data_IF_808766778070
#
_entry.id   IF_808766778070
#
_cell.length_a   1.000
_cell.length_b   1.000
_cell.length_c   1.000
_cell.angle_alpha   90.00
_cell.angle_beta   90.00
_cell.angle_gamma   90.00
#
_symmetry.space_group_name_H-M   'P 1'
#
loop_
_entity.id
_entity.type
_entity.pdbx_description
1 polymer ?
2 non-polymer ?
3 water ?
#
# COMPACT_ATOMS: atom_id res chain seq x y z
N UNK A 8 -13.67 17.28 11.27
CA UNK A 8 -13.10 16.57 10.07
C UNK A 8 -11.67 17.05 9.85
N UNK A 9 -10.72 16.12 9.87
CA UNK A 9 -9.31 16.45 9.71
C UNK A 9 -9.03 16.87 8.27
N UNK A 10 -7.95 17.62 8.10
CA UNK A 10 -7.46 17.99 6.77
C UNK A 10 -7.25 16.74 5.92
N UNK A 11 -6.68 15.70 6.53
CA UNK A 11 -6.40 14.44 5.85
C UNK A 11 -7.66 13.71 5.30
N UNK A 12 -8.72 13.63 6.10
CA UNK A 12 -9.97 12.97 5.67
C UNK A 12 -10.73 13.76 4.59
N UNK A 13 -10.67 15.09 4.68
CA UNK A 13 -11.37 15.99 3.76
C UNK A 13 -10.90 15.84 2.30
N UNK A 14 -9.74 15.22 2.08
CA UNK A 14 -9.25 14.97 0.71
C UNK A 14 -10.29 14.23 -0.17
N UNK A 15 -11.03 13.32 0.46
CA UNK A 15 -11.92 12.44 -0.29
C UNK A 15 -13.33 12.99 -0.50
N UNK A 16 -13.53 14.23 -0.07
CA UNK A 16 -14.79 14.91 -0.26
C UNK A 16 -15.07 15.20 -1.72
N UNK A 17 -16.33 15.10 -2.11
CA UNK A 17 -16.79 15.45 -3.46
C UNK A 17 -16.36 16.89 -3.80
N UNK A 18 -16.34 17.75 -2.79
CA UNK A 18 -15.97 19.16 -2.97
C UNK A 18 -14.51 19.38 -3.39
N UNK A 19 -13.66 18.36 -3.25
CA UNK A 19 -12.22 18.49 -3.53
C UNK A 19 -11.83 18.00 -4.93
N UNK A 20 -12.83 17.71 -5.78
CA UNK A 20 -12.55 16.99 -7.05
C UNK A 20 -13.47 17.40 -8.21
N UNK A 21 -12.91 17.38 -9.43
CA UNK A 21 -13.65 17.71 -10.66
C UNK A 21 -13.69 16.54 -11.66
N UNK A 22 -13.31 15.36 -11.18
CA UNK A 22 -13.26 14.14 -11.98
C UNK A 22 -13.25 12.96 -11.00
N UNK A 23 -13.67 11.77 -11.45
CA UNK A 23 -13.69 10.61 -10.55
C UNK A 23 -12.28 10.19 -10.15
N UNK A 24 -12.15 9.29 -9.15
CA UNK A 24 -10.82 8.78 -8.83
C UNK A 24 -10.11 8.30 -10.10
N UNK A 25 -8.83 8.65 -10.22
CA UNK A 25 -8.06 8.32 -11.42
C UNK A 25 -7.89 6.82 -11.66
N UNK A 26 -7.97 6.02 -10.60
CA UNK A 26 -7.83 4.59 -10.73
C UNK A 26 -9.12 3.94 -11.27
N UNK A 27 -10.25 4.66 -11.25
CA UNK A 27 -11.52 4.05 -11.69
C UNK A 27 -11.47 3.68 -13.17
N UNK A 28 -11.78 2.42 -13.46
CA UNK A 28 -11.71 1.91 -14.83
C UNK A 28 -10.40 1.22 -15.18
N UNK A 29 -9.37 1.47 -14.38
CA UNK A 29 -8.06 0.83 -14.56
C UNK A 29 -7.81 -0.20 -13.46
N UNK A 30 -7.76 0.27 -12.22
CA UNK A 30 -7.44 -0.60 -11.09
C UNK A 30 -8.68 -1.37 -10.63
N UNK A 31 -9.85 -0.74 -10.74
CA UNK A 31 -11.09 -1.37 -10.29
C UNK A 31 -12.27 -0.81 -11.10
N UNK A 32 -13.34 -1.59 -11.15
CA UNK A 32 -14.60 -1.18 -11.75
C UNK A 32 -15.44 -0.28 -10.82
N UNK A 33 -16.53 0.26 -11.37
CA UNK A 33 -17.46 1.07 -10.58
C UNK A 33 -18.11 0.33 -9.42
N UNK A 34 -18.10 -1.00 -9.51
CA UNK A 34 -18.67 -1.83 -8.46
C UNK A 34 -17.59 -2.29 -7.48
N UNK A 35 -16.38 -1.74 -7.63
CA UNK A 35 -15.30 -2.04 -6.71
C UNK A 35 -14.62 -3.37 -6.89
N UNK A 36 -14.73 -3.96 -8.08
CA UNK A 36 -14.02 -5.20 -8.38
C UNK A 36 -12.68 -4.87 -9.05
N UNK A 37 -11.62 -5.51 -8.58
CA UNK A 37 -10.27 -5.25 -9.10
C UNK A 37 -10.04 -5.81 -10.48
N UNK A 38 -9.36 -5.03 -11.31
CA UNK A 38 -9.17 -5.33 -12.73
C UNK A 38 -7.73 -5.73 -13.02
N UNK A 39 -7.51 -6.41 -14.15
CA UNK A 39 -6.14 -6.81 -14.50
C UNK A 39 -5.22 -5.60 -14.67
N UNK A 40 -4.12 -5.60 -13.93
CA UNK A 40 -3.19 -4.47 -13.92
C UNK A 40 -1.82 -5.01 -13.43
N UNK A 41 -1.16 -5.86 -14.25
CA UNK A 41 -0.02 -6.61 -13.71
C UNK A 41 1.22 -5.78 -13.48
N UNK A 42 2.01 -6.21 -12.50
CA UNK A 42 3.24 -5.50 -12.18
C UNK A 42 4.07 -6.30 -11.21
N UNK A 43 5.07 -5.63 -10.63
CA UNK A 43 5.89 -6.22 -9.60
C UNK A 43 6.22 -5.15 -8.57
N UNK A 44 6.76 -5.56 -7.42
CA UNK A 44 6.86 -4.65 -6.28
C UNK A 44 7.64 -5.31 -5.16
N UNK A 45 8.14 -4.51 -4.22
CA UNK A 45 8.69 -5.04 -2.99
C UNK A 45 7.75 -4.66 -1.84
N UNK A 46 7.24 -5.68 -1.13
CA UNK A 46 6.29 -5.42 -0.05
C UNK A 46 6.57 -6.29 1.15
N UNK A 47 6.02 -5.88 2.29
CA UNK A 47 5.98 -6.70 3.51
C UNK A 47 4.54 -7.10 3.78
N UNK A 48 4.22 -8.39 3.68
CA UNK A 48 2.88 -8.84 4.03
C UNK A 48 2.73 -8.86 5.56
N UNK A 49 1.50 -8.89 6.04
CA UNK A 49 1.26 -9.21 7.46
C UNK A 49 1.55 -10.69 7.72
N UNK A 50 1.74 -11.03 8.99
CA UNK A 50 1.90 -12.42 9.40
C UNK A 50 0.50 -13.01 9.69
N UNK A 51 0.08 -13.98 8.88
CA UNK A 51 -1.27 -14.55 9.00
C UNK A 51 -1.45 -15.14 10.40
N UNK A 52 -2.59 -14.83 11.00
CA UNK A 52 -2.93 -15.32 12.35
C UNK A 52 -2.34 -14.54 13.51
N UNK A 53 -1.47 -13.56 13.21
CA UNK A 53 -0.79 -12.79 14.27
C UNK A 53 -1.77 -11.82 14.92
N UNK A 54 -1.44 -11.34 16.12
CA UNK A 54 -2.31 -10.36 16.80
C UNK A 54 -2.37 -9.04 16.02
N UNK A 55 -1.28 -8.72 15.30
CA UNK A 55 -1.27 -7.54 14.44
C UNK A 55 -2.34 -7.68 13.35
N UNK A 56 -2.36 -8.84 12.70
CA UNK A 56 -3.33 -9.03 11.64
C UNK A 56 -4.76 -8.96 12.17
N UNK A 57 -5.03 -9.62 13.30
CA UNK A 57 -6.36 -9.56 13.90
C UNK A 57 -6.79 -8.14 14.24
N UNK A 58 -5.86 -7.35 14.77
CA UNK A 58 -6.16 -5.97 15.10
C UNK A 58 -6.55 -5.18 13.83
N UNK A 59 -5.78 -5.38 12.75
CA UNK A 59 -6.02 -4.64 11.52
C UNK A 59 -7.35 -5.07 10.89
N UNK A 60 -7.64 -6.36 10.99
CA UNK A 60 -8.88 -6.90 10.47
C UNK A 60 -10.08 -6.31 11.23
N UNK A 61 -9.94 -6.10 12.54
CA UNK A 61 -10.99 -5.42 13.31
C UNK A 61 -11.23 -3.98 12.85
N UNK A 62 -10.14 -3.26 12.58
CA UNK A 62 -10.24 -1.89 12.07
C UNK A 62 -10.98 -1.90 10.73
N UNK A 63 -10.54 -2.79 9.86
CA UNK A 63 -11.14 -3.00 8.55
C UNK A 63 -12.64 -3.31 8.63
N UNK A 64 -13.07 -4.04 9.65
CA UNK A 64 -14.51 -4.27 9.89
C UNK A 64 -15.30 -3.02 10.30
N UNK A 65 -14.69 -2.17 11.14
CA UNK A 65 -15.33 -0.92 11.49
C UNK A 65 -15.57 -0.09 10.24
N UNK A 66 -14.65 -0.21 9.27
CA UNK A 66 -14.83 0.53 8.01
C UNK A 66 -15.97 -0.09 7.20
N UNK A 67 -15.99 -1.42 7.10
CA UNK A 67 -17.07 -2.11 6.39
C UNK A 67 -18.44 -1.83 7.02
N UNK A 68 -18.47 -1.57 8.33
CA UNK A 68 -19.76 -1.27 9.02
C UNK A 68 -20.41 -0.01 8.50
N UNK A 70 -22.01 2.83 6.06
CA UNK A 70 -22.75 2.78 4.80
C UNK A 70 -21.89 3.15 3.60
N UNK A 71 -20.94 4.07 3.79
CA UNK A 71 -20.07 4.49 2.67
C UNK A 71 -19.03 3.45 2.28
N UNK A 72 -19.01 2.32 2.98
CA UNK A 72 -18.17 1.19 2.55
C UNK A 72 -18.54 0.77 1.12
N UNK A 73 -19.79 1.05 0.73
CA UNK A 73 -20.26 0.77 -0.61
C UNK A 73 -19.53 1.57 -1.69
N UNK A 74 -18.82 2.64 -1.28
CA UNK A 74 -18.05 3.51 -2.17
C UNK A 74 -16.56 3.23 -2.14
N UNK A 75 -16.20 2.13 -1.47
CA UNK A 75 -14.81 1.72 -1.29
C UNK A 75 -14.61 0.33 -1.85
N UNK A 76 -13.43 0.08 -2.40
CA UNK A 76 -13.09 -1.24 -2.92
C UNK A 76 -12.07 -1.85 -1.97
N UNK A 77 -12.52 -2.79 -1.15
CA UNK A 77 -11.64 -3.42 -0.15
C UNK A 77 -10.86 -4.55 -0.79
N UNK A 78 -9.58 -4.62 -0.45
CA UNK A 78 -8.71 -5.69 -0.91
C UNK A 78 -8.84 -6.89 0.04
N UNK A 79 -8.46 -8.09 -0.42
CA UNK A 79 -8.58 -9.27 0.46
C UNK A 79 -7.69 -9.17 1.69
N UNK A 80 -8.13 -9.75 2.80
CA UNK A 80 -7.31 -9.77 3.99
C UNK A 80 -5.93 -10.39 3.69
N UNK A 81 -5.89 -11.45 2.91
CA UNK A 81 -4.62 -12.13 2.65
C UNK A 81 -3.65 -11.30 1.79
N UNK A 82 -4.14 -10.20 1.20
CA UNK A 82 -3.31 -9.31 0.37
C UNK A 82 -2.68 -8.18 1.15
N UNK A 83 -3.05 -8.01 2.41
CA UNK A 83 -2.60 -6.83 3.15
C UNK A 83 -1.09 -6.77 3.27
N UNK A 84 -0.54 -5.59 2.99
CA UNK A 84 0.91 -5.44 2.96
C UNK A 84 1.27 -3.98 3.08
N UNK A 86 3.88 -1.64 1.20
CA UNK A 86 4.87 -1.54 0.12
C UNK A 86 6.15 -0.89 0.66
N UNK A 87 7.29 -1.48 0.33
CA UNK A 87 8.58 -0.89 0.68
C UNK A 87 9.12 -0.10 -0.50
N UNK A 88 9.02 -0.67 -1.71
CA UNK A 88 9.47 0.02 -2.93
C UNK A 88 8.65 -0.46 -4.10
N UNK A 89 7.94 0.45 -4.77
CA UNK A 89 7.11 0.06 -5.92
C UNK A 89 8.00 -0.40 -7.06
N UNK A 90 7.60 -1.52 -7.69
CA UNK A 90 8.23 -1.97 -8.93
C UNK A 90 7.48 -1.34 -10.12
N UNK A 91 7.49 -2.02 -11.24
CA UNK A 91 6.80 -1.50 -12.43
C UNK A 91 5.37 -1.99 -12.49
N UNK A 92 4.56 -1.34 -13.32
CA UNK A 92 3.18 -1.75 -13.49
C UNK A 92 2.71 -1.45 -14.92
N UNK A 93 1.81 -2.30 -15.43
CA UNK A 93 1.35 -2.24 -16.81
C UNK A 93 0.75 -0.88 -17.17
N UNK A 94 0.10 -0.27 -16.18
CA UNK A 94 -0.61 0.99 -16.35
C UNK A 94 0.27 2.24 -16.29
N UNK A 95 1.59 2.07 -16.11
CA UNK A 95 2.47 3.22 -16.00
C UNK A 95 3.82 2.95 -16.68
N UNK A 96 3.75 2.84 -18.01
CA UNK A 96 4.93 2.52 -18.79
C UNK A 96 5.63 3.82 -19.20
N UNK A 97 6.27 4.45 -18.22
CA UNK A 97 6.86 5.76 -18.42
C UNK A 97 7.98 6.03 -17.42
N UNK A 98 9.01 6.76 -17.85
CA UNK A 98 10.00 7.28 -16.91
C UNK A 98 9.32 8.37 -16.08
N UNK A 99 9.69 8.54 -14.80
CA UNK A 99 10.69 7.86 -13.99
C UNK A 99 10.14 6.68 -13.20
N UNK A 100 9.11 6.02 -13.74
CA UNK A 100 8.47 4.89 -13.05
C UNK A 100 8.90 3.56 -13.67
N UNK A 101 9.96 3.61 -14.47
CA UNK A 101 10.43 2.49 -15.29
C UNK A 101 11.94 2.65 -15.40
N UNK A 102 12.69 1.52 -15.48
CA UNK A 102 14.13 1.67 -15.66
C UNK A 102 14.46 2.16 -17.06
N UNK A 103 15.29 3.20 -17.18
CA UNK A 103 15.62 3.70 -18.52
C UNK A 103 16.34 2.69 -19.39
N UNK A 104 16.97 1.68 -18.77
CA UNK A 104 17.66 0.65 -19.54
C UNK A 104 16.73 -0.31 -20.28
N UNK A 105 15.43 -0.28 -19.97
CA UNK A 105 14.49 -1.22 -20.59
C UNK A 105 13.48 -0.53 -21.48
N UNK A 106 13.19 -1.10 -22.64
CA UNK A 106 12.13 -0.56 -23.49
C UNK A 106 10.82 -0.41 -22.72
N UNK A 107 10.09 0.65 -23.01
CA UNK A 107 8.83 0.96 -22.29
C UNK A 107 7.77 -0.10 -22.57
N UNK A 108 7.93 -0.85 -23.68
CA UNK A 108 6.96 -1.89 -24.05
C UNK A 108 7.40 -3.30 -23.67
N UNK A 109 8.42 -3.42 -22.82
CA UNK A 109 8.88 -4.73 -22.34
C UNK A 109 7.73 -5.41 -21.59
N UNK A 110 7.44 -6.68 -21.93
CA UNK A 110 6.42 -7.40 -21.15
C UNK A 110 6.74 -7.40 -19.66
N UNK A 111 5.71 -7.23 -18.83
CA UNK A 111 5.90 -7.22 -17.38
C UNK A 111 6.71 -8.44 -16.89
N UNK A 112 6.43 -9.63 -17.42
CA UNK A 112 7.19 -10.81 -16.98
C UNK A 112 8.68 -10.75 -17.26
N UNK A 113 9.07 -10.13 -18.38
CA UNK A 113 10.49 -9.93 -18.67
C UNK A 113 11.15 -8.92 -17.73
N UNK A 114 10.39 -7.90 -17.30
CA UNK A 114 10.94 -6.98 -16.31
C UNK A 114 11.16 -7.72 -14.97
N UNK A 115 10.19 -8.54 -14.59
CA UNK A 115 10.29 -9.36 -13.39
C UNK A 115 11.55 -10.25 -13.42
N UNK A 116 11.83 -10.87 -14.57
CA UNK A 116 13.06 -11.67 -14.70
C UNK A 116 14.35 -10.85 -14.56
N UNK A 117 14.39 -9.66 -15.18
CA UNK A 117 15.53 -8.75 -15.10
C UNK A 117 15.81 -8.39 -13.64
N UNK A 118 14.75 -8.09 -12.91
CA UNK A 118 14.89 -7.74 -11.51
C UNK A 118 15.22 -8.93 -10.60
N UNK A 119 14.56 -10.07 -10.82
CA UNK A 119 14.87 -11.27 -10.02
C UNK A 119 16.37 -11.58 -10.09
N UNK A 120 16.95 -11.41 -11.28
CA UNK A 120 18.38 -11.60 -11.49
C UNK A 120 19.20 -10.52 -10.78
N UNK A 121 18.82 -9.27 -10.97
CA UNK A 121 19.56 -8.16 -10.37
C UNK A 121 19.51 -8.24 -8.85
N UNK A 122 18.35 -8.65 -8.31
CA UNK A 122 18.14 -8.68 -6.86
C UNK A 122 18.78 -9.88 -6.16
N UNK A 123 19.42 -10.77 -6.93
CA UNK A 123 20.14 -11.92 -6.37
C UNK A 123 21.35 -11.52 -5.54
N UNK A 124 21.86 -10.31 -5.76
CA UNK A 124 22.98 -9.77 -4.99
C UNK A 124 22.59 -8.64 -4.03
N UNK A 125 21.30 -8.48 -3.76
CA UNK A 125 20.84 -7.46 -2.78
C UNK A 125 21.48 -7.69 -1.41
N UNK A 126 22.04 -6.62 -0.80
CA UNK A 126 22.78 -6.82 0.45
C UNK A 126 21.88 -7.08 1.64
N UNK A 127 22.45 -7.68 2.69
CA UNK A 127 21.77 -7.85 3.95
C UNK A 127 21.70 -6.49 4.65
N UNK A 128 20.49 -6.03 4.93
CA UNK A 128 20.28 -4.77 5.62
C UNK A 128 19.56 -5.03 6.94
N UNK A 129 19.71 -4.12 7.93
CA UNK A 129 19.10 -4.37 9.22
C UNK A 129 17.58 -4.39 9.17
N UNK A 130 16.99 -5.14 10.10
CA UNK A 130 15.55 -5.17 10.25
C UNK A 130 15.06 -3.83 10.78
N UNK A 131 13.80 -3.53 10.46
CA UNK A 131 13.14 -2.33 10.95
C UNK A 131 11.77 -2.68 11.50
N UNK A 132 11.30 -1.82 12.41
CA UNK A 132 9.98 -1.93 12.99
C UNK A 132 9.18 -0.68 12.61
N UNK A 134 5.24 1.47 12.96
CA UNK A 134 4.05 1.68 13.79
C UNK A 134 3.04 2.49 13.01
N UNK A 135 1.76 2.34 13.36
CA UNK A 135 0.69 3.11 12.73
C UNK A 135 0.50 4.47 13.38
N UNK A 136 0.49 5.52 12.55
CA UNK A 136 0.40 6.89 13.04
C UNK A 136 -0.88 7.60 12.63
N UNK A 137 -1.62 7.05 11.66
CA UNK A 137 -2.86 7.69 11.22
C UNK A 137 -3.75 6.68 10.55
N UNK A 138 -5.04 7.00 10.45
CA UNK A 138 -6.03 6.19 9.74
C UNK A 138 -6.85 7.08 8.85
N UNK A 139 -7.21 6.55 7.69
CA UNK A 139 -8.07 7.26 6.76
C UNK A 139 -8.89 6.17 6.05
N UNK A 140 -9.94 6.56 5.30
CA UNK A 140 -10.74 5.49 4.67
C UNK A 140 -9.98 4.50 3.80
N UNK A 141 -8.87 4.93 3.18
CA UNK A 141 -8.09 3.99 2.38
C UNK A 141 -7.13 3.10 3.18
N UNK A 142 -6.91 3.40 4.46
CA UNK A 142 -6.05 2.53 5.25
C UNK A 142 -5.19 3.23 6.30
N UNK A 144 -1.65 4.94 7.83
CA UNK A 144 -0.41 5.66 7.58
C UNK A 144 0.59 5.13 8.60
N UNK A 146 4.92 5.05 10.09
CA UNK A 146 6.31 5.47 10.09
C UNK A 146 7.10 4.46 10.91
N UNK A 147 8.39 4.67 10.98
CA UNK A 147 9.29 3.86 11.81
C UNK A 147 8.81 3.89 13.27
N UNK A 148 8.93 2.77 13.95
CA UNK A 148 8.53 2.70 15.36
C UNK A 148 9.34 3.73 16.14
N UNK A 149 10.61 3.85 15.77
CA UNK A 149 11.53 4.85 16.33
C UNK A 149 12.17 5.64 15.16
N UNK A 150 12.76 6.79 15.48
CA UNK A 150 13.41 7.59 14.46
C UNK A 150 14.51 6.80 13.74
N UNK A 151 15.21 5.93 14.46
CA UNK A 151 16.19 5.08 13.82
C UNK A 151 15.57 4.14 12.78
N UNK A 152 14.38 3.61 13.03
CA UNK A 152 13.69 2.79 12.03
C UNK A 152 13.44 3.53 10.73
N UNK A 153 13.09 4.81 10.82
CA UNK A 153 12.94 5.62 9.61
C UNK A 153 14.22 5.64 8.78
N UNK A 154 15.35 5.78 9.46
CA UNK A 154 16.64 5.80 8.79
C UNK A 154 16.95 4.45 8.15
N UNK A 155 16.60 3.35 8.84
CA UNK A 155 16.85 2.03 8.30
C UNK A 155 16.00 1.74 7.05
N UNK A 156 14.71 2.03 7.11
CA UNK A 156 13.87 1.76 5.96
C UNK A 156 14.24 2.67 4.78
N UNK A 157 14.72 3.88 5.08
CA UNK A 157 15.17 4.76 3.99
C UNK A 157 16.39 4.14 3.29
N UNK A 158 17.25 3.47 4.06
CA UNK A 158 18.40 2.78 3.47
C UNK A 158 17.96 1.65 2.55
N UNK A 159 16.99 0.86 3.00
CA UNK A 159 16.41 -0.16 2.12
C UNK A 159 15.95 0.45 0.80
N UNK A 160 15.21 1.55 0.88
CA UNK A 160 14.63 2.16 -0.32
C UNK A 160 15.70 2.74 -1.23
N UNK A 161 16.70 3.38 -0.64
CA UNK A 161 17.78 3.93 -1.47
C UNK A 161 18.50 2.79 -2.19
N UNK A 162 18.68 1.68 -1.49
CA UNK A 162 19.35 0.54 -2.08
C UNK A 162 18.48 -0.05 -3.18
N UNK A 163 17.17 -0.18 -2.94
CA UNK A 163 16.28 -0.65 -4.00
C UNK A 163 16.30 0.24 -5.22
N UNK A 164 16.41 1.55 -5.03
CA UNK A 164 16.44 2.47 -6.18
C UNK A 164 17.62 2.15 -7.06
N UNK A 165 18.76 1.81 -6.47
CA UNK A 165 19.93 1.40 -7.24
C UNK A 165 19.68 0.12 -8.04
N UNK A 166 19.07 -0.87 -7.41
CA UNK A 166 18.75 -2.12 -8.11
C UNK A 166 17.67 -2.00 -9.17
N UNK A 167 16.64 -1.21 -8.88
CA UNK A 167 15.53 -1.05 -9.81
C UNK A 167 15.84 -0.08 -10.94
N UNK A 168 16.77 0.84 -10.67
CA UNK A 168 17.27 1.77 -11.69
C UNK A 168 16.35 2.94 -11.99
N UNK A 169 15.52 3.31 -11.01
CA UNK A 169 14.73 4.54 -11.08
C UNK A 169 14.37 4.97 -9.68
N UNK A 170 13.93 6.22 -9.57
CA UNK A 170 13.37 6.80 -8.34
C UNK A 170 12.11 7.57 -8.74
N UNK A 171 11.05 7.43 -7.95
CA UNK A 171 9.85 8.26 -8.17
C UNK A 171 10.08 9.67 -7.61
N UNK A 172 9.28 10.65 -8.08
CA UNK A 172 9.40 12.02 -7.54
C UNK A 172 9.30 12.11 -6.01
N UNK A 173 8.48 11.27 -5.40
CA UNK A 173 8.33 11.33 -3.95
C UNK A 173 9.32 10.42 -3.19
N UNK A 174 10.40 9.99 -3.85
CA UNK A 174 11.28 8.96 -3.25
C UNK A 174 11.67 9.29 -1.81
N UNK A 175 12.13 10.51 -1.58
CA UNK A 175 12.63 10.89 -0.27
C UNK A 175 11.56 11.34 0.71
N UNK A 176 10.34 11.58 0.21
CA UNK A 176 9.21 12.00 1.04
C UNK A 176 8.09 10.95 1.06
N UNK A 177 8.47 9.72 0.77
CA UNK A 177 7.51 8.62 0.63
C UNK A 177 6.67 8.40 1.89
N UNK A 178 5.34 8.28 1.70
CA UNK A 178 4.45 7.95 2.81
C UNK A 178 4.18 6.44 2.87
N UNK A 179 4.72 5.81 3.90
CA UNK A 179 4.45 4.39 4.12
C UNK A 179 3.01 4.19 4.56
N UNK A 180 2.41 3.11 4.09
CA UNK A 180 1.02 2.86 4.41
C UNK A 180 0.65 1.41 4.19
N UNK A 181 -0.45 0.99 4.82
CA UNK A 181 -1.11 -0.25 4.44
C UNK A 181 -2.47 0.11 3.85
N UNK A 182 -2.70 -0.31 2.62
CA UNK A 182 -3.97 -0.06 1.97
C UNK A 182 -5.03 -1.05 2.47
N UNK A 183 -6.14 -0.52 2.95
CA UNK A 183 -7.31 -1.34 3.25
C UNK A 183 -8.32 -1.25 2.10
N UNK A 184 -8.36 -0.13 1.40
CA UNK A 184 -9.36 0.04 0.34
C UNK A 184 -8.91 1.10 -0.65
N UNK A 185 -9.63 1.15 -1.77
CA UNK A 185 -9.51 2.24 -2.72
C UNK A 185 -10.82 3.01 -2.76
N UNK A 186 -10.72 4.33 -2.91
CA UNK A 186 -11.93 5.14 -3.09
C UNK A 186 -12.47 4.91 -4.50
N UNK A 187 -13.73 4.45 -4.60
CA UNK A 187 -14.39 4.28 -5.88
C UNK A 187 -15.17 5.52 -6.31
N UNK A 188 -15.84 6.15 -5.34
CA UNK A 188 -16.54 7.42 -5.57
C UNK A 188 -16.35 8.31 -4.36
N UNK A 189 -16.23 9.62 -4.60
CA UNK A 189 -15.93 10.56 -3.53
C UNK A 189 -17.07 10.64 -2.53
N UNK A 190 -16.74 10.96 -1.28
CA UNK A 190 -17.71 10.98 -0.19
C UNK A 190 -18.42 12.33 -0.12
N UNK A 191 -19.73 12.29 0.08
CA UNK A 191 -20.48 13.52 0.38
C UNK A 191 -19.99 14.09 1.70
N UNK A 192 -19.84 15.43 1.78
CA UNK A 192 -19.28 16.00 3.03
C UNK A 192 -20.06 15.71 4.32
N UNK A 193 -21.37 15.48 4.23
CA UNK A 193 -22.18 15.32 5.43
C UNK A 193 -21.84 14.09 6.30
N UNK A 194 -21.22 13.07 5.70
CA UNK A 194 -20.82 11.89 6.47
C UNK A 194 -19.43 11.98 7.08
N UNK A 195 -18.70 13.04 6.76
CA UNK A 195 -17.31 13.14 7.19
C UNK A 195 -17.10 13.23 8.70
N UNK A 196 -17.90 14.06 9.41
CA UNK A 196 -17.68 14.07 10.87
C UNK A 196 -17.84 12.69 11.53
N UNK A 197 -18.76 11.88 11.04
CA UNK A 197 -18.90 10.53 11.56
C UNK A 197 -17.67 9.67 11.25
N UNK A 198 -17.19 9.71 10.01
CA UNK A 198 -15.96 9.00 9.69
C UNK A 198 -14.81 9.49 10.56
N UNK A 199 -14.67 10.79 10.75
CA UNK A 199 -13.56 11.28 11.58
C UNK A 199 -13.65 10.73 12.99
N UNK A 200 -14.85 10.71 13.56
CA UNK A 200 -14.98 10.23 14.92
C UNK A 200 -14.60 8.75 14.99
N UNK A 202 -12.61 7.12 12.85
CA UNK A 202 -11.17 6.94 12.54
C UNK A 202 -10.33 7.26 13.78
N UNK A 203 -10.76 8.27 14.54
CA UNK A 203 -10.04 8.66 15.75
C UNK A 203 -10.10 7.53 16.76
N UNK A 204 -11.29 6.99 16.96
CA UNK A 204 -11.50 5.94 17.96
C UNK A 204 -10.73 4.68 17.55
N UNK A 205 -10.82 4.31 16.27
CA UNK A 205 -10.16 3.09 15.79
C UNK A 205 -8.65 3.19 15.74
N UNK A 206 -8.13 4.39 15.46
CA UNK A 206 -6.68 4.60 15.48
C UNK A 206 -6.12 4.32 16.87
N UNK A 207 -6.78 4.86 17.90
CA UNK A 207 -6.25 4.64 19.24
C UNK A 207 -6.39 3.18 19.68
N UNK A 208 -7.46 2.52 19.27
CA UNK A 208 -7.67 1.10 19.55
C UNK A 208 -6.60 0.25 18.85
N UNK A 209 -6.31 0.58 17.59
CA UNK A 209 -5.31 -0.15 16.82
C UNK A 209 -3.90 0.03 17.38
N UNK A 210 -3.56 1.26 17.75
CA UNK A 210 -2.24 1.55 18.34
C UNK A 210 -1.98 0.78 19.63
N UNK A 211 -3.03 0.58 20.42
CA UNK A 211 -2.91 -0.23 21.63
C UNK A 211 -2.79 -1.73 21.31
N UNK A 212 -3.61 -2.20 20.37
CA UNK A 212 -3.64 -3.62 20.04
C UNK A 212 -2.43 -4.07 19.26
N UNK A 213 -1.85 -3.15 18.48
CA UNK A 213 -0.72 -3.46 17.61
C UNK A 213 0.25 -2.29 17.66
N UNK A 214 0.96 -2.13 18.80
CA UNK A 214 1.86 -0.97 18.95
C UNK A 214 3.06 -0.97 17.99
N UNK A 215 3.43 -2.15 17.49
CA UNK A 215 4.24 -2.25 16.29
C UNK A 215 3.48 -3.17 15.33
N UNK A 216 3.62 -2.90 14.05
CA UNK A 216 2.88 -3.65 13.05
C UNK A 216 3.77 -4.80 12.63
N UNK A 217 3.53 -5.98 13.22
CA UNK A 217 4.32 -7.13 12.85
C UNK A 217 4.14 -7.44 11.37
N UNK A 219 6.05 -9.61 7.66
CA UNK A 219 7.07 -10.48 7.09
C UNK A 219 8.24 -9.61 6.61
N UNK A 220 9.42 -10.22 6.42
CA UNK A 220 10.54 -9.49 5.79
C UNK A 220 10.16 -8.99 4.38
N UNK A 221 10.83 -7.95 3.91
CA UNK A 221 10.51 -7.46 2.56
C UNK A 221 10.72 -8.53 1.51
N UNK A 222 9.86 -8.55 0.50
CA UNK A 222 9.94 -9.53 -0.55
C UNK A 222 9.60 -8.90 -1.89
N UNK A 223 10.36 -9.27 -2.92
CA UNK A 223 10.03 -8.90 -4.29
C UNK A 223 8.93 -9.84 -4.78
N UNK A 224 7.84 -9.25 -5.28
CA UNK A 224 6.61 -9.96 -5.61
C UNK A 224 6.15 -9.60 -6.99
N UNK A 225 5.35 -10.48 -7.59
CA UNK A 225 4.59 -10.13 -8.78
C UNK A 225 3.08 -10.19 -8.50
N UNK A 226 2.30 -9.47 -9.29
CA UNK A 226 0.86 -9.47 -9.11
C UNK A 226 0.15 -9.30 -10.46
N UNK A 227 -1.04 -9.87 -10.57
CA UNK A 227 -1.92 -9.66 -11.73
C UNK A 227 -2.81 -8.44 -11.48
N UNK A 228 -3.15 -8.21 -10.22
CA UNK A 228 -4.13 -7.21 -9.82
C UNK A 228 -3.91 -7.00 -8.31
N UNK A 230 -5.34 -8.08 -5.77
CA UNK A 230 -5.86 -9.13 -4.88
C UNK A 230 -4.81 -10.06 -4.28
N UNK A 231 -3.65 -10.16 -4.89
CA UNK A 231 -2.65 -11.15 -4.48
C UNK A 231 -1.27 -10.80 -4.98
N UNK A 232 -0.29 -10.97 -4.09
CA UNK A 232 1.11 -10.64 -4.36
C UNK A 232 1.95 -11.87 -4.09
N UNK A 233 2.46 -12.48 -5.16
CA UNK A 233 3.21 -13.73 -5.04
C UNK A 233 4.66 -13.41 -4.77
N UNK A 234 5.18 -13.91 -3.64
CA UNK A 234 6.58 -13.68 -3.27
C UNK A 234 7.54 -14.47 -4.15
N UNK A 235 8.50 -13.76 -4.73
CA UNK A 235 9.50 -14.39 -5.60
C UNK A 235 10.88 -14.42 -4.95
N UNK A 236 11.27 -13.31 -4.32
CA UNK A 236 12.57 -13.24 -3.65
C UNK A 236 12.35 -12.61 -2.28
N UNK A 237 12.69 -13.35 -1.23
CA UNK A 237 12.53 -12.85 0.13
C UNK A 237 13.86 -12.31 0.65
N UNK A 238 13.82 -11.11 1.23
CA UNK A 238 15.03 -10.49 1.75
C UNK A 238 15.07 -10.66 3.26
N UNK A 239 15.24 -11.92 3.69
CA UNK A 239 15.23 -12.25 5.11
C UNK A 239 16.63 -12.50 5.64
#
# INVERSE_FOLDING_TARGET
GHXHAPLVSKDLDYISTANHDQPPRHLGSRFSAEGEFLPEPGNTVVCHLVEGSQTESAIVSTRQRFLDXPEASQLAFTPVSSLHXTVFQGVIESRRALPYWPQTLPLDTPIDAVTDYYRDRLSTFPTLPAFNXRVTGLRPVGXVXKGATAEDDSIVALWRDTFADFFGYRHPDHDTYEFHITLSYIVSWFEPECLPRWQAXLDEELEKLRVAAPVIQXRPPAFCEFKDXNHFKELVVFDKRGS
#
